data_IF_742364456007
#
_entry.id   IF_742364456007
#
_cell.length_a   1.000
_cell.length_b   1.000
_cell.length_c   1.000
_cell.angle_alpha   90.00
_cell.angle_beta   90.00
_cell.angle_gamma   90.00
#
_symmetry.space_group_name_H-M   'P 1'
#
loop_
_entity.id
_entity.type
_entity.pdbx_description
1 polymer ?
#
# COMPACT_ATOMS: atom_id res chain seq x y z
N UNK A 1 -20.51 -8.68 -4.82
CA UNK A 1 -19.94 -9.85 -5.33
C UNK A 1 -19.01 -10.16 -4.98
N UNK A 2 -18.42 -10.89 -4.46
CA UNK A 2 -16.87 -11.58 -4.26
C UNK A 2 -15.98 -11.40 -5.16
N UNK A 3 -14.86 -10.27 -5.20
CA UNK A 3 -13.92 -10.57 -6.39
C UNK A 3 -13.20 -11.85 -6.52
N UNK A 4 -13.50 -12.42 -7.52
CA UNK A 4 -12.43 -13.95 -7.61
C UNK A 4 -10.95 -13.43 -7.63
N UNK A 5 -10.14 -14.57 -7.38
CA UNK A 5 -8.54 -14.51 -7.29
C UNK A 5 -8.18 -14.67 -8.37
N UNK A 6 -8.75 -14.66 -9.37
CA UNK A 6 -8.30 -14.28 -10.83
C UNK A 6 -8.42 -13.28 -11.50
N UNK A 7 -9.23 -12.23 -11.02
CA UNK A 7 -9.83 -11.00 -11.27
C UNK A 7 -8.55 -10.22 -10.84
N UNK A 8 -8.72 -10.23 -9.31
CA UNK A 8 -7.53 -9.98 -8.08
C UNK A 8 -6.34 -9.80 -8.64
N UNK A 9 -5.81 -11.13 -8.98
CA UNK A 9 -4.00 -11.28 -9.92
C UNK A 9 -4.28 -10.69 -11.04
N UNK A 10 -5.06 -10.36 -11.89
CA UNK A 10 -4.79 -9.57 -13.46
C UNK A 10 -4.43 -8.48 -12.34
N UNK A 11 -5.61 -7.54 -11.72
CA UNK A 11 -4.76 -6.36 -11.56
C UNK A 11 -4.08 -6.00 -10.85
N UNK A 12 -3.12 -6.99 -10.13
CA UNK A 12 -1.96 -6.75 -9.69
C UNK A 12 -1.08 -6.74 -10.73
N UNK A 13 -1.11 -7.55 -11.34
CA UNK A 13 -0.04 -7.74 -12.47
C UNK A 13 0.11 -6.47 -13.51
N UNK A 14 -1.35 -6.51 -13.62
CA UNK A 14 -1.18 -5.08 -14.84
C UNK A 14 -1.05 -4.05 -14.19
N UNK A 15 -1.20 -3.24 -12.80
CA UNK A 15 -0.14 -2.28 -11.56
C UNK A 15 1.16 -2.39 -11.98
N UNK A 16 1.51 -3.85 -11.66
CA UNK A 16 2.67 -4.06 -11.41
C UNK A 16 3.60 -3.74 -13.13
N UNK A 17 2.98 -4.05 -13.79
CA UNK A 17 4.05 -3.64 -15.18
C UNK A 17 4.18 -2.63 -15.32
N UNK A 18 3.51 -1.40 -14.92
CA UNK A 18 3.65 -0.10 -14.71
C UNK A 18 3.79 0.43 -14.12
N UNK A 19 4.20 -0.57 -12.70
CA UNK A 19 5.06 0.24 -11.40
C UNK A 19 6.54 0.61 -11.34
N UNK A 20 6.62 1.52 -10.88
CA UNK A 20 8.23 2.27 -10.71
C UNK A 20 8.58 2.59 -8.93
N UNK A 21 9.21 2.02 -8.85
CA UNK A 21 9.40 2.69 -7.11
C UNK A 21 10.29 4.08 -6.92
N UNK A 22 10.03 4.59 -6.32
CA UNK A 22 10.93 5.87 -5.65
C UNK A 22 10.48 6.46 -4.30
N UNK A 23 11.30 6.64 -3.98
CA UNK A 23 11.27 7.74 -2.36
C UNK A 23 10.53 8.79 -2.59
N UNK A 24 9.76 8.56 -1.10
CA UNK A 24 8.61 9.91 -1.21
C UNK A 24 9.54 11.01 -1.00
N UNK A 25 10.85 11.12 -0.29
CA UNK A 25 11.35 12.13 -0.43
C UNK A 25 12.32 12.63 -1.65
N UNK A 26 11.79 11.75 -2.43
CA UNK A 26 12.86 12.07 -4.24
C UNK A 26 11.66 12.68 -4.59
N UNK A 27 10.57 12.24 -4.72
CA UNK A 27 9.53 12.61 -5.49
C UNK A 27 8.95 13.85 -4.75
N UNK A 28 8.13 14.06 -3.19
CA UNK A 28 7.44 15.13 -2.63
C UNK A 28 8.66 15.95 -1.71
N UNK A 29 9.92 16.22 -1.51
CA UNK A 29 10.95 16.41 -0.61
C UNK A 29 10.50 16.39 0.92
N UNK A 30 9.71 15.03 1.03
CA UNK A 30 9.30 14.45 2.75
C UNK A 30 9.19 13.01 2.40
N UNK A 31 9.71 12.53 3.51
CA UNK A 31 9.59 11.31 3.99
C UNK A 31 8.41 10.84 4.22
N UNK A 32 7.98 9.92 4.20
CA UNK A 32 6.28 9.00 4.29
C UNK A 32 5.56 9.55 4.24
N UNK A 33 4.95 9.89 2.80
CA UNK A 33 3.77 10.78 2.25
C UNK A 33 2.93 9.51 1.45
N UNK A 34 2.01 9.60 1.86
CA UNK A 34 0.97 8.24 1.99
C UNK A 34 0.05 8.79 1.02
N UNK A 35 0.00 8.31 -0.51
CA UNK A 35 -0.92 8.71 -1.38
C UNK A 35 -1.29 7.49 -2.14
N UNK A 36 -2.49 7.57 -2.81
CA UNK A 36 -3.03 6.42 -4.16
C UNK A 36 -2.83 7.32 -5.59
N UNK A 37 -1.97 6.48 -6.05
CA UNK A 37 -1.29 6.69 -7.79
C UNK A 37 -2.53 6.42 -8.12
N UNK A 38 -3.23 7.71 -8.80
CA UNK A 38 -4.26 7.57 -9.66
C UNK A 38 -3.90 7.40 -11.52
N UNK A 39 -3.05 8.24 -11.52
CA UNK A 39 -3.08 8.25 -13.03
C UNK A 39 -1.16 8.19 -12.83
N UNK A 40 -0.60 7.23 -14.11
CA UNK A 40 0.46 7.17 -14.50
C UNK A 40 1.29 8.51 -14.79
N UNK A 41 2.31 8.31 -14.73
CA UNK A 41 2.93 9.85 -15.48
C UNK A 41 3.34 9.86 -16.49
N UNK A 42 3.72 10.58 -16.94
CA UNK A 42 4.23 10.84 -18.64
C UNK A 42 4.90 9.78 -19.45
N UNK A 43 5.42 8.94 -19.24
CA UNK A 43 6.14 7.56 -19.52
C UNK A 43 4.97 6.39 -19.26
N UNK A 44 4.09 6.68 -18.81
CA UNK A 44 2.99 5.77 -18.47
C UNK A 44 3.03 4.64 -17.08
N UNK A 45 3.99 5.52 -16.11
CA UNK A 45 4.46 4.60 -15.22
C UNK A 45 3.81 5.23 -14.23
N UNK A 46 3.07 4.05 -13.24
CA UNK A 46 2.95 4.68 -11.86
C UNK A 46 3.82 4.49 -10.60
N UNK A 47 4.60 6.05 -9.57
CA UNK A 47 5.70 6.24 -9.37
C UNK A 47 4.79 6.25 -8.20
N UNK A 48 5.91 5.60 -6.93
CA UNK A 48 5.98 5.35 -5.32
C UNK A 48 6.91 4.93 -5.01
N UNK A 49 6.26 4.54 -3.76
CA UNK A 49 7.60 4.36 -2.93
C UNK A 49 6.11 2.72 -2.27
N UNK A 50 6.40 2.32 -1.29
CA UNK A 50 6.09 1.01 -0.39
C UNK A 50 4.34 0.92 -0.35
N UNK A 51 4.17 2.11 0.42
CA UNK A 51 2.67 2.52 0.91
C UNK A 51 1.99 2.94 -0.12
N UNK A 52 2.74 3.62 -1.42
CA UNK A 52 1.58 4.29 -2.44
C UNK A 52 1.05 2.72 -3.04
N UNK A 53 2.52 2.11 -3.41
CA UNK A 53 1.76 0.91 -3.68
C UNK A 53 0.80 0.02 -3.48
N UNK A 54 0.40 -0.04 -1.79
CA UNK A 54 -0.41 -0.44 -1.46
C UNK A 54 -1.34 -0.22 -1.48
N UNK A 55 -1.93 1.01 -1.05
CA UNK A 55 -3.11 2.01 -1.23
C UNK A 55 -3.74 2.14 -2.60
N UNK A 56 -2.66 2.16 -3.31
CA UNK A 56 -3.01 2.20 -5.07
C UNK A 56 -3.94 0.52 -5.60
N UNK A 57 -3.06 -0.22 -5.09
CA UNK A 57 -3.49 -1.86 -5.36
C UNK A 57 -4.56 -1.83 -4.49
N UNK A 58 -5.24 -1.22 -3.03
CA UNK A 58 -6.38 -1.49 -2.77
C UNK A 58 -7.04 -0.99 -3.54
N UNK A 59 -7.30 0.41 -3.64
CA UNK A 59 -8.02 1.06 -4.33
C UNK A 59 -8.49 0.48 -5.56
N UNK A 60 -7.52 0.09 -6.42
CA UNK A 60 -8.14 -0.29 -7.73
C UNK A 60 -8.53 -2.05 -7.44
N UNK A 61 -8.44 -2.43 -6.39
CA UNK A 61 -9.32 -3.70 -6.05
C UNK A 61 -10.86 -3.39 -5.70
N UNK A 62 -10.87 -2.06 -4.86
CA UNK A 62 -12.18 -1.57 -4.75
C UNK A 62 -12.66 -1.37 -6.04
N UNK A 63 -12.58 -1.44 -7.28
CA UNK A 63 -13.46 -1.08 -8.42
C UNK A 63 -13.29 0.52 -8.62
N UNK A 64 -12.06 1.35 -8.00
CA UNK A 64 -11.57 2.77 -7.57
C UNK A 64 -12.78 3.34 -6.91
N UNK A 65 -13.46 3.27 -6.08
CA UNK A 65 -14.10 4.06 -4.96
C UNK A 65 -13.96 3.58 -3.61
N UNK A 66 -13.57 5.00 -3.48
CA UNK A 66 -13.16 5.22 -2.36
C UNK A 66 -14.40 4.39 -1.16
N UNK A 67 -15.29 4.68 -1.10
CA UNK A 67 -16.40 4.18 0.12
C UNK A 67 -15.72 2.99 0.04
N UNK A 68 -15.73 2.11 -0.68
CA UNK A 68 -15.76 0.89 -0.87
C UNK A 68 -14.02 0.41 0.26
N UNK A 69 -12.87 1.20 -0.21
CA UNK A 69 -12.02 1.37 0.30
C UNK A 69 -11.78 1.23 1.48
N UNK A 70 -12.39 2.30 2.04
CA UNK A 70 -12.43 2.85 3.73
C UNK A 70 -13.29 1.59 4.19
N UNK A 71 -14.30 1.26 3.56
CA UNK A 71 -15.60 -0.31 4.58
C UNK A 71 -14.27 -1.32 4.44
N UNK A 72 -13.46 -1.73 3.84
CA UNK A 72 -12.58 -2.84 3.80
C UNK A 72 -11.83 -2.86 5.09
N UNK A 73 -10.64 -1.44 4.99
CA UNK A 73 -10.13 -0.80 6.08
C UNK A 73 -10.78 -0.62 7.54
N UNK A 74 -12.18 -0.45 7.58
CA UNK A 74 -12.65 0.05 8.77
C UNK A 74 -13.24 -1.32 9.23
N UNK A 75 -13.61 -1.98 8.61
CA UNK A 75 -14.20 -3.26 8.57
C UNK A 75 -13.07 -4.40 9.00
N UNK A 76 -11.94 -4.17 8.92
CA UNK A 76 -11.00 -5.12 9.05
C UNK A 76 -10.57 -6.03 7.75
N UNK A 77 -11.12 -5.49 6.81
CA UNK A 77 -11.02 -6.69 6.08
C UNK A 77 -9.66 -6.75 4.72
N UNK A 78 -9.16 -5.26 4.76
CA UNK A 78 -7.90 -4.77 4.25
C UNK A 78 -6.96 -3.95 5.52
N UNK A 79 -5.79 -3.79 4.99
CA UNK A 79 -5.15 -3.14 5.99
C UNK A 79 -3.74 -3.04 5.23
N UNK A 80 -3.29 -1.40 5.77
CA UNK A 80 -1.65 -1.06 5.21
C UNK A 80 -1.11 -1.35 6.35
N UNK A 81 -0.28 -2.62 6.45
CA UNK A 81 0.42 -2.89 6.99
C UNK A 81 1.81 -2.63 7.85
N UNK A 82 2.41 -2.49 8.62
CA UNK A 82 4.03 -1.49 8.51
C UNK A 82 4.64 -2.76 9.24
N UNK A 83 5.59 -2.78 8.44
CA UNK A 83 7.02 -4.08 8.33
C UNK A 83 8.20 -3.63 8.69
N UNK A 84 9.28 -4.36 9.19
CA UNK A 84 10.50 -4.22 9.38
C UNK A 84 11.07 -4.82 8.91
N UNK A 85 12.56 -4.31 8.59
CA UNK A 85 13.38 -5.88 8.27
C UNK A 85 13.56 -6.94 9.14
N UNK A 86 13.69 -8.43 8.96
CA UNK A 86 14.36 -8.88 9.95
C UNK A 86 15.68 -8.23 10.62
N UNK A 87 15.75 -8.64 12.06
CA UNK A 87 16.96 -8.34 12.89
C UNK A 87 17.08 -6.52 12.69
N UNK A 88 15.81 -5.88 12.75
CA UNK A 88 16.29 -4.15 12.96
C UNK A 88 14.50 -3.78 13.52
N UNK A 89 14.63 -2.93 14.21
CA UNK A 89 13.62 -2.92 14.94
C UNK A 89 12.57 -1.57 14.48
N UNK A 90 13.56 -0.80 13.30
CA UNK A 90 12.57 -0.02 12.85
C UNK A 90 11.80 -0.08 11.36
N UNK A 91 10.56 0.58 11.33
CA UNK A 91 9.48 -0.08 10.52
C UNK A 91 10.28 1.24 9.06
N UNK A 92 10.21 -0.05 8.13
CA UNK A 92 10.82 0.65 7.19
C UNK A 92 10.30 0.43 5.74
N UNK A 93 9.18 -0.46 5.61
CA UNK A 93 8.09 -1.13 4.25
C UNK A 93 7.08 -1.49 5.15
N UNK A 94 6.17 -1.36 4.13
CA UNK A 94 4.55 -1.32 4.12
C UNK A 94 3.90 -2.25 3.09
N UNK A 95 3.06 -3.08 3.81
CA UNK A 95 2.46 -4.36 3.15
C UNK A 95 0.81 -4.49 2.44
N UNK A 96 0.20 -4.59 1.60
CA UNK A 96 -1.08 -4.58 1.71
C UNK A 96 -1.69 -6.00 2.32
N UNK A 97 -2.28 -5.87 3.09
CA UNK A 97 -3.17 -7.43 3.76
C UNK A 97 -4.63 -7.21 3.30
N UNK A 98 -5.24 -7.99 2.35
CA UNK A 98 -6.51 -7.97 1.41
C UNK A 98 -6.86 -9.43 2.07
N UNK A 99 -8.30 -9.68 2.81
CA UNK A 99 -9.24 -10.80 2.59
C UNK A 99 -7.65 -11.71 3.30
N UNK A 100 -7.15 -11.11 4.11
CA UNK A 100 -6.33 -12.21 4.84
C UNK A 100 -4.85 -13.28 3.64
N UNK A 101 -4.44 -12.26 2.72
CA UNK A 101 -3.32 -12.62 2.00
C UNK A 101 -2.91 -10.99 2.06
N UNK A 102 -1.43 -11.08 1.76
CA UNK A 102 -0.64 -10.16 1.52
C UNK A 102 0.31 -10.34 0.02
N UNK A 103 0.43 -8.70 0.19
CA UNK A 103 0.99 -8.29 -1.59
C UNK A 103 1.89 -7.00 -0.85
N UNK A 104 3.12 -6.97 -1.57
CA UNK A 104 3.89 -5.95 -1.59
C UNK A 104 4.28 -5.42 -2.99
N UNK A 105 5.71 -4.60 -2.70
CA UNK A 105 6.50 -4.24 -4.53
C UNK A 105 7.89 -5.05 -3.99
N UNK A 106 7.79 -6.45 -3.22
CA UNK A 106 9.15 -6.92 -3.30
C UNK A 106 8.15 -8.61 -3.88
N UNK A 107 6.87 -8.81 -3.44
CA UNK A 107 6.30 -9.97 -3.71
C UNK A 107 5.68 -9.83 -4.85
N UNK A 108 4.80 -8.70 -5.27
CA UNK A 108 4.26 -8.36 -6.51
C UNK A 108 3.13 -9.57 -6.78
N UNK A 109 3.19 -9.91 -5.75
CA UNK A 109 1.72 -11.21 -5.71
C UNK A 109 1.28 -11.45 -4.63
N UNK A 110 -0.37 -11.95 -4.78
CA UNK A 110 -0.68 -12.62 -3.32
C UNK A 110 -0.11 -13.86 -2.90
N UNK A 111 -0.34 -13.81 -1.00
CA UNK A 111 0.55 -15.08 -0.83
C UNK A 111 0.34 -14.80 0.55
N UNK A 112 0.08 -15.87 1.23
CA UNK A 112 0.34 -15.98 2.75
C UNK A 112 1.39 -15.37 3.57
N UNK A 113 0.84 -14.88 4.61
CA UNK A 113 1.65 -13.93 5.91
C UNK A 113 3.75 -14.33 5.70
N UNK A 114 3.59 -15.91 5.83
CA UNK A 114 4.74 -16.25 6.15
C UNK A 114 6.05 -16.06 4.76
N UNK A 115 5.46 -15.61 3.16
CA UNK A 115 6.07 -14.86 2.45
C UNK A 115 6.86 -13.61 2.49
N UNK A 116 5.70 -12.24 3.73
CA UNK A 116 6.54 -11.38 4.25
C UNK A 116 7.59 -11.88 5.19
N UNK A 117 7.21 -12.34 6.36
CA UNK A 117 7.64 -12.78 7.09
C UNK A 117 9.05 -13.21 7.05
N UNK A 118 9.45 -13.99 6.05
CA UNK A 118 10.75 -14.61 5.52
C UNK A 118 11.72 -13.34 5.51
N UNK A 119 11.51 -12.09 5.29
CA UNK A 119 12.17 -11.12 4.84
C UNK A 119 12.18 -9.74 5.90
N UNK A 120 11.21 -9.96 6.62
CA UNK A 120 10.22 -8.60 7.67
C UNK A 120 9.62 -9.68 8.57
N UNK A 121 9.45 -8.22 9.53
CA UNK A 121 8.96 -8.82 10.74
C UNK A 121 7.45 -7.68 11.08
N UNK A 122 6.09 -7.99 11.40
CA UNK A 122 5.48 -6.98 11.93
C UNK A 122 5.11 -6.22 12.76
N UNK A 123 5.05 -4.92 12.51
CA UNK A 123 5.26 -3.96 13.69
C UNK A 123 3.83 -4.25 14.92
N UNK A 124 4.64 -4.45 16.22
CA UNK A 124 3.64 -4.79 17.10
C UNK A 124 1.98 -5.01 16.96
N UNK A 125 2.13 -3.06 17.20
CA UNK A 125 1.09 -2.26 16.75
C UNK A 125 0.53 -1.96 15.47
N UNK A 126 1.31 -1.31 14.51
CA UNK A 126 0.86 -1.37 13.19
C UNK A 126 1.20 -2.01 12.11
N UNK A 127 1.22 -3.50 12.52
CA UNK A 127 1.54 -4.71 11.75
C UNK A 127 0.23 -5.27 10.95
N UNK A 128 -0.73 -4.80 12.07
CA UNK A 128 -2.28 -5.43 11.65
C UNK A 128 -2.75 -4.57 10.29
N UNK A 129 -2.29 -3.24 10.49
CA UNK A 129 -2.75 -2.25 9.16
C UNK A 129 -4.77 -1.63 9.52
N UNK A 130 -4.04 -1.04 10.58
CA UNK A 130 -5.74 -0.03 11.22
C UNK A 130 -5.97 0.78 10.69
N UNK A 131 -7.17 1.18 10.61
CA UNK A 131 -8.00 2.06 9.24
C UNK A 131 -7.37 3.74 9.80
N UNK A 132 -7.19 3.56 11.77
CA UNK A 132 -7.13 4.80 11.95
C UNK A 132 -5.50 5.66 11.32
N UNK A 133 -4.77 4.61 11.62
CA UNK A 133 -3.27 5.19 11.34
C UNK A 133 -3.08 5.15 9.41
N UNK A 134 -3.70 4.37 8.66
CA UNK A 134 -3.83 4.67 6.99
C UNK A 134 -4.70 6.37 6.97
N UNK A 135 -5.41 6.79 7.68
CA UNK A 135 -6.53 7.87 7.53
C UNK A 135 -5.28 9.10 8.16
N UNK A 136 -5.09 8.72 8.80
CA UNK A 136 -3.97 9.60 9.72
C UNK A 136 -2.79 10.11 8.72
N UNK A 137 -1.97 8.96 8.25
CA UNK A 137 -0.75 9.20 7.74
C UNK A 137 -1.31 9.95 6.00
N UNK A 138 -2.55 9.76 5.30
CA UNK A 138 -2.83 10.18 3.94
C UNK A 138 -3.53 11.82 4.37
N UNK A 139 -4.20 11.70 5.50
CA UNK A 139 -4.20 13.16 5.84
C UNK A 139 -2.62 13.98 5.79
N UNK A 140 -2.15 14.06 7.12
CA UNK A 140 -0.78 14.61 6.99
C UNK A 140 -0.47 14.58 5.62
N UNK A 141 -0.28 13.57 4.90
CA UNK A 141 0.98 13.88 3.42
C UNK A 141 -0.20 14.78 2.61
N UNK A 142 -1.66 14.66 2.60
CA UNK A 142 -2.16 16.01 1.84
C UNK A 142 -2.04 17.00 2.23
N UNK A 143 -2.12 17.29 3.86
CA UNK A 143 -1.88 18.50 4.14
C UNK A 143 -0.22 19.13 3.58
N UNK A 144 0.83 18.72 4.26
CA UNK A 144 1.84 18.95 3.81
C UNK A 144 1.96 19.15 2.78
N UNK A 145 1.77 18.54 1.65
CA UNK A 145 1.89 18.68 0.18
C UNK A 145 0.88 20.25 -0.08
N UNK A 146 -0.01 20.06 0.02
CA UNK A 146 -0.44 21.43 0.46
C UNK A 146 0.15 22.35 0.77
N UNK A 147 0.77 22.65 1.95
CA UNK A 147 1.66 23.63 2.50
C UNK A 147 2.56 23.74 1.67
N UNK A 148 3.56 23.07 1.02
CA UNK A 148 4.52 23.23 0.28
C UNK A 148 4.26 23.42 -0.99
N UNK A 149 3.22 23.60 -1.75
CA UNK A 149 3.01 24.70 -2.71
C UNK A 149 3.72 25.93 -3.27
#
# INVERSE_FOLDING_TARGET
MKMDNKRRDAIVQSFNSRWKYRYDKDQYGMADAWKIIYTPDIEGNYVGDCEDYALSILYRLCDESHIKMWWLLITHQAGICLVGRKNKWKVSHAVLRYKGEYVDNWTKKFGPKSEIEKNHHFHVFHGYGWAYMTALKMLISKIVRTLKK
#
